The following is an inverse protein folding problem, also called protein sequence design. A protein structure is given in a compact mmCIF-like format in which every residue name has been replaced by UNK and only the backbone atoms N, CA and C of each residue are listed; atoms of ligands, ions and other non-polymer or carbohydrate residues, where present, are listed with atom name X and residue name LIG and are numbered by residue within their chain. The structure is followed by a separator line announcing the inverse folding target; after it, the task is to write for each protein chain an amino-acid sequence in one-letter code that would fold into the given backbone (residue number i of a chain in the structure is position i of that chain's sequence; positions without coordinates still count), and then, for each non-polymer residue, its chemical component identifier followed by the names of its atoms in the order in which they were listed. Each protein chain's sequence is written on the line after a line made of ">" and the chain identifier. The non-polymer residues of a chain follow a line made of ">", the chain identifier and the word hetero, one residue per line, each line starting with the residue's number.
data_IF_022328037929
#
_entry.id   IF_022328037929
#
_cell.length_a   1.000
_cell.length_b   1.000
_cell.length_c   1.000
_cell.angle_alpha   90.00
_cell.angle_beta   90.00
_cell.angle_gamma   90.00
#
_symmetry.space_group_name_H-M   'P 1'
#
loop_
_entity.id
_entity.type
_entity.pdbx_description
1 polymer ?
#
# COMPACT_ATOMS: atom_id res chain seq x y z
N UNK A 1 18.16 23.29 8.02
CA UNK A 1 16.93 23.12 7.49
C UNK A 1 16.29 23.14 6.37
N UNK A 2 16.68 23.06 5.04
CA UNK A 2 15.73 22.93 4.06
C UNK A 2 16.67 21.92 3.49
N UNK A 3 18.36 22.42 3.49
CA UNK A 3 19.17 21.13 2.55
C UNK A 3 18.83 19.81 3.05
N UNK A 4 18.14 19.52 4.59
CA UNK A 4 17.95 17.98 4.87
C UNK A 4 16.59 17.37 4.50
N UNK A 5 15.61 18.56 4.44
CA UNK A 5 13.92 18.21 4.14
C UNK A 5 14.32 18.19 2.55
N UNK A 6 15.07 18.62 1.66
CA UNK A 6 15.35 18.17 0.77
C UNK A 6 15.59 16.76 -0.02
N UNK A 7 16.49 16.79 0.78
CA UNK A 7 17.61 15.21 0.60
C UNK A 7 16.76 14.20 1.63
N UNK A 8 15.71 14.65 2.69
CA UNK A 8 14.86 13.82 2.83
C UNK A 8 13.61 13.07 1.88
N UNK A 9 13.15 14.27 1.11
CA UNK A 9 12.27 13.96 -0.02
C UNK A 9 12.96 12.86 -1.16
N UNK A 10 14.45 13.23 -1.68
CA UNK A 10 15.13 12.99 -2.82
C UNK A 10 15.21 11.04 -2.55
N UNK A 11 15.77 10.85 -1.10
CA UNK A 11 15.59 9.67 -0.67
C UNK A 11 14.69 8.64 -0.40
N UNK A 12 13.41 9.35 -0.13
CA UNK A 12 12.29 8.81 0.20
C UNK A 12 11.55 8.71 -1.61
N UNK A 13 11.81 9.55 -2.31
CA UNK A 13 11.27 9.40 -3.72
C UNK A 13 11.80 8.05 -4.35
N UNK A 14 13.75 8.12 -4.25
CA UNK A 14 14.15 6.72 -4.41
C UNK A 14 13.46 5.51 -4.21
N UNK A 15 13.42 5.64 -2.66
CA UNK A 15 12.70 4.76 -1.75
C UNK A 15 11.35 4.07 -2.28
N UNK A 16 10.44 5.26 -2.72
CA UNK A 16 9.34 4.45 -3.53
C UNK A 16 9.27 3.80 -5.08
N UNK A 17 10.96 4.65 -6.09
CA UNK A 17 10.95 3.91 -7.25
C UNK A 17 11.12 2.21 -6.75
N UNK A 18 12.55 2.48 -6.16
CA UNK A 18 12.95 0.89 -5.83
C UNK A 18 11.65 0.19 -5.74
N UNK A 19 11.16 0.40 -4.32
CA UNK A 19 9.35 -0.88 -3.68
C UNK A 19 8.79 -1.02 -5.24
N UNK A 20 8.35 0.04 -6.08
CA UNK A 20 7.49 -0.39 -7.31
C UNK A 20 8.24 -1.06 -8.25
N UNK A 21 9.66 -0.99 -8.28
CA UNK A 21 10.45 -1.80 -9.03
C UNK A 21 10.39 -2.98 -9.14
N UNK A 22 11.06 -3.25 -8.00
CA UNK A 22 11.38 -4.76 -6.70
C UNK A 22 9.99 -5.76 -6.91
N UNK A 23 8.45 -4.70 -6.88
CA UNK A 23 7.41 -5.13 -6.91
C UNK A 23 7.14 -5.54 -8.15
N UNK A 24 7.31 -5.41 -9.30
CA UNK A 24 6.93 -5.02 -10.80
C UNK A 24 8.09 -6.29 -11.46
N UNK A 25 9.21 -7.15 -10.73
CA UNK A 25 9.96 -7.95 -11.09
C UNK A 25 9.23 -9.11 -9.81
N UNK A 26 7.87 -9.04 -9.71
CA UNK A 26 7.48 -10.41 -8.57
C UNK A 26 7.83 -10.37 -7.17
N UNK A 27 8.65 -9.25 -6.48
CA UNK A 27 9.21 -9.43 -4.92
C UNK A 27 8.60 -8.30 -4.13
N UNK A 28 7.55 -8.91 -4.01
CA UNK A 28 6.39 -8.48 -3.21
C UNK A 28 7.23 -8.09 -1.63
N UNK A 29 8.00 -8.44 -1.18
CA UNK A 29 8.96 -8.40 0.39
C UNK A 29 9.37 -7.15 0.26
N UNK A 30 9.23 -6.09 -1.43
CA UNK A 30 9.96 -4.82 -0.87
C UNK A 30 8.29 -4.00 -0.39
N UNK A 31 7.54 -4.17 -0.14
CA UNK A 31 6.37 -3.73 0.30
C UNK A 31 6.26 -3.43 1.40
N UNK A 32 6.34 -4.76 2.01
CA UNK A 32 6.40 -5.07 3.91
C UNK A 32 7.89 -4.09 4.33
N UNK A 33 9.28 -4.38 3.35
CA UNK A 33 9.93 -3.59 3.72
C UNK A 33 10.02 -2.14 4.45
N UNK A 34 9.09 -1.84 3.13
CA UNK A 34 8.47 -0.16 3.17
C UNK A 34 7.89 0.40 4.09
N UNK A 35 6.92 -0.54 4.38
CA UNK A 35 6.06 -0.40 5.26
C UNK A 35 6.72 -0.31 7.01
N UNK A 36 7.74 -1.27 7.12
CA UNK A 36 8.67 -1.20 7.91
C UNK A 36 9.43 -0.12 8.39
N UNK A 37 9.84 -0.01 7.42
CA UNK A 37 11.15 0.98 7.55
C UNK A 37 10.94 2.58 7.28
N UNK A 38 9.75 2.54 6.66
CA UNK A 38 8.96 4.06 6.50
C UNK A 38 8.04 4.58 7.11
N UNK A 39 6.99 3.61 7.28
CA UNK A 39 5.67 4.15 8.18
C UNK A 39 6.49 4.78 9.80
N UNK A 40 7.25 4.14 10.63
CA UNK A 40 7.51 4.89 11.85
C UNK A 40 7.82 6.06 11.66
N UNK A 41 8.81 6.70 10.66
CA UNK A 41 8.97 7.47 10.25
C UNK A 41 8.60 8.18 9.66
N UNK A 42 7.16 8.37 9.29
CA UNK A 42 6.84 8.98 8.46
C UNK A 42 6.22 10.44 8.86
N UNK A 43 5.81 10.38 10.23
CA UNK A 43 4.93 11.66 10.99
C UNK A 43 6.11 12.24 11.36
N UNK A 44 7.82 11.82 11.47
CA UNK A 44 9.03 12.56 11.28
C UNK A 44 9.26 13.44 10.38
N UNK A 45 9.53 12.85 9.33
CA UNK A 45 9.65 13.09 8.00
C UNK A 45 8.58 14.35 7.20
N UNK A 46 7.42 14.13 7.52
CA UNK A 46 6.08 15.38 7.31
C UNK A 46 6.40 16.61 8.72
N UNK A 47 6.96 16.33 9.47
CA UNK A 47 6.59 17.83 10.12
C UNK A 47 8.22 18.30 9.60
N UNK A 48 8.89 17.38 9.46
CA UNK A 48 10.44 18.40 9.34
C UNK A 48 10.39 18.76 7.95
N UNK A 49 9.74 18.40 7.02
CA UNK A 49 9.13 19.08 5.55
C UNK A 49 8.44 20.05 5.51
N UNK A 50 7.59 20.08 6.82
CA UNK A 50 6.94 21.69 7.06
C UNK A 50 7.46 22.57 7.38
N UNK A 51 8.33 22.08 8.20
CA UNK A 51 9.16 23.26 9.28
C UNK A 51 9.98 23.53 8.34
N UNK A 52 10.56 23.11 6.80
CA UNK A 52 11.24 23.92 6.16
C UNK A 52 10.66 24.15 5.45
N UNK A 53 9.57 23.88 5.34
CA UNK A 53 9.08 24.98 3.24
C UNK A 53 7.69 25.57 3.33
N UNK A 54 7.35 25.27 4.94
CA UNK A 54 5.80 25.64 5.20
C UNK A 54 4.47 25.66 4.10
N UNK A 55 4.74 24.77 3.05
CA UNK A 55 3.90 24.29 2.34
C UNK A 55 3.37 23.47 2.07
N UNK A 56 1.93 23.88 2.62
CA UNK A 56 0.76 23.12 2.72
C UNK A 56 0.28 21.76 1.80
N UNK A 57 0.16 22.12 0.31
CA UNK A 57 0.80 21.23 -0.70
C UNK A 57 1.22 20.54 -0.57
N UNK A 58 2.61 20.51 -0.48
CA UNK A 58 3.82 19.49 -0.42
C UNK A 58 3.24 18.28 0.55
N UNK A 59 2.93 18.57 1.80
CA UNK A 59 2.52 17.82 2.33
C UNK A 59 1.41 17.59 2.23
N UNK A 60 0.50 17.62 1.78
CA UNK A 60 -0.67 16.66 1.26
C UNK A 60 0.18 15.78 0.35
N UNK A 61 0.60 16.12 -0.55
CA UNK A 61 1.12 15.46 -1.67
C UNK A 61 2.09 13.95 -0.95
N UNK A 62 2.67 14.37 -0.25
CA UNK A 62 3.67 13.61 0.75
C UNK A 62 2.58 12.59 1.17
N UNK A 63 1.02 13.18 1.76
CA UNK A 63 0.61 12.57 2.81
C UNK A 63 -0.49 11.16 1.92
N UNK A 64 -0.77 11.94 0.63
CA UNK A 64 -1.30 10.86 -0.47
C UNK A 64 -0.60 10.04 -1.04
N UNK A 65 0.91 9.98 -1.40
CA UNK A 65 1.84 9.18 -1.43
C UNK A 65 1.91 8.14 -1.49
N UNK A 66 1.99 7.98 -0.21
CA UNK A 66 1.50 6.87 0.55
C UNK A 66 0.64 5.45 0.25
N UNK A 67 -0.67 6.20 0.10
CA UNK A 67 -1.77 5.89 -0.87
C UNK A 67 -1.67 4.96 -2.13
N UNK A 68 -0.94 5.99 -2.55
CA UNK A 68 -0.51 5.87 -4.13
C UNK A 68 0.45 4.54 -4.30
N UNK A 69 1.48 4.54 -3.53
CA UNK A 69 2.61 3.38 -3.74
C UNK A 69 1.94 2.27 -3.16
N UNK A 70 0.98 1.96 -2.10
CA UNK A 70 -0.03 0.70 -1.87
C UNK A 70 -0.54 0.51 -3.05
N UNK A 71 -1.63 1.45 -3.38
CA UNK A 71 -2.80 0.89 -5.10
C UNK A 71 -1.86 0.81 -5.98
N UNK A 72 -0.97 1.29 -6.18
CA UNK A 72 0.28 0.55 -7.59
C UNK A 72 0.90 -0.12 -7.43
N UNK A 73 1.63 -0.65 -5.76
CA UNK A 73 2.03 -2.08 -5.67
C UNK A 73 1.07 -3.24 -5.65
N UNK A 74 -0.55 -2.78 -5.63
CA UNK A 74 -1.55 -3.98 -5.76
C UNK A 74 -1.70 -3.93 -7.34
N UNK A 75 -1.88 -3.00 -8.29
CA UNK A 75 -2.04 -2.86 -9.56
C UNK A 75 -0.43 -3.96 -10.17
N UNK A 76 0.67 -3.69 -10.09
CA UNK A 76 1.99 -4.07 -10.08
C UNK A 76 2.05 -5.36 -9.71
N UNK A 77 1.34 -5.63 -8.92
CA UNK A 77 1.71 -6.95 -7.95
C UNK A 77 0.21 -8.17 -9.45
N UNK A 78 -0.91 -7.52 -9.51
CA UNK A 78 -2.07 -8.10 -10.37
C UNK A 78 -1.08 -8.41 -11.79
N UNK A 79 -0.14 -7.48 -12.15
CA UNK A 79 0.11 -7.46 -13.62
C UNK A 79 1.34 -8.48 -13.82
N UNK A 80 2.18 -8.50 -12.92
CA UNK A 80 3.73 -8.80 -12.72
C UNK A 80 3.33 -10.45 -12.36
N UNK A 81 2.15 -10.36 -11.94
CA UNK A 81 2.03 -12.29 -11.36
C UNK A 81 2.09 -12.94 -12.48
N UNK A 82 1.11 -12.54 -13.39
CA UNK A 82 0.27 -12.82 -14.50
C UNK A 82 1.65 -13.90 -15.43
N UNK A 83 2.46 -13.73 -15.42
CA UNK A 83 3.52 -14.73 -15.57
C UNK A 83 3.54 -16.20 -14.25
N UNK A 84 3.55 -15.73 -13.29
CA UNK A 84 4.02 -16.37 -12.53
C UNK A 84 2.82 -17.22 -11.70
N UNK A 85 1.29 -16.51 -11.94
CA UNK A 85 0.10 -16.72 -11.13
C UNK A 85 -0.46 -17.67 -12.20
N UNK A 86 -0.40 -17.86 -13.27
CA UNK A 86 -1.20 -18.64 -13.83
C UNK A 86 -0.76 -20.02 -13.74
N UNK A 87 0.73 -20.54 -13.53
CA UNK A 87 0.99 -21.77 -13.40
C UNK A 87 1.13 -22.11 -11.76
N UNK A 88 0.43 -22.03 -10.95
CA UNK A 88 0.85 -22.38 -9.75
C UNK A 88 -0.77 -22.09 -9.56
N UNK A 89 -1.83 -23.27 -9.46
CA UNK A 89 -2.86 -23.62 -9.01
C UNK A 89 -3.19 -22.55 -7.72
N UNK A 90 -3.81 -21.38 -7.65
CA UNK A 90 -4.48 -20.88 -6.76
C UNK A 90 -5.12 -21.37 -5.76
N UNK A 91 -4.73 -22.30 -4.74
CA UNK A 91 -5.59 -22.96 -3.99
C UNK A 91 -6.10 -21.50 -3.02
N UNK A 92 -7.15 -20.94 -3.08
CA UNK A 92 -7.97 -20.17 -2.45
C UNK A 92 -8.20 -21.10 -1.03
N UNK A 93 -7.33 -20.62 0.12
CA UNK A 93 -7.70 -21.15 1.58
C UNK A 93 -9.60 -20.42 1.66
N UNK A 94 -9.38 -21.08 2.88
CA UNK A 94 -10.73 -20.49 3.63
C UNK A 94 -10.75 -18.80 3.55
N UNK A 95 -9.31 -18.94 4.58
CA UNK A 95 -8.99 -17.20 5.37
C UNK A 95 -9.19 -16.47 4.07
N UNK A 96 -8.69 -16.92 2.69
CA UNK A 96 -8.65 -16.18 1.53
C UNK A 96 -9.82 -15.74 0.87
N UNK A 97 -10.90 -16.65 1.17
CA UNK A 97 -12.75 -15.83 0.67
C UNK A 97 -13.29 -15.08 1.76
N UNK A 98 -13.00 -15.58 2.90
CA UNK A 98 -13.10 -14.47 3.83
C UNK A 98 -13.04 -13.10 3.36
N UNK A 99 -11.75 -12.77 3.20
CA UNK A 99 -11.59 -11.74 3.33
C UNK A 99 -11.94 -10.79 2.11
N UNK A 100 -12.26 -11.68 1.06
CA UNK A 100 -12.60 -11.01 -0.47
C UNK A 100 -14.06 -11.05 -0.32
N UNK A 101 -14.84 -11.75 0.55
CA UNK A 101 -16.13 -11.46 0.94
C UNK A 101 -16.37 -9.96 1.52
N UNK A 102 -15.75 -10.35 3.11
CA UNK A 102 -15.69 -9.02 3.70
C UNK A 102 -14.84 -7.82 2.73
N UNK A 103 -13.89 -8.03 1.65
CA UNK A 103 -13.87 -6.73 0.78
C UNK A 103 -15.01 -6.33 -0.05
N UNK A 104 -15.64 -7.36 -0.32
CA UNK A 104 -16.98 -6.75 -1.49
C UNK A 104 -17.94 -6.36 -0.57
N UNK A 105 -18.42 -7.33 0.67
CA UNK A 105 -19.47 -6.36 1.46
C UNK A 105 -19.23 -4.60 1.68
N UNK A 106 -17.77 -4.52 1.95
CA UNK A 106 -17.54 -3.27 1.96
C UNK A 106 -17.77 -2.59 0.81
N UNK A 107 -17.36 -2.72 -0.57
CA UNK A 107 -17.75 -2.15 -1.67
C UNK A 107 -19.20 -2.31 -1.61
N UNK A 108 -20.59 -2.82 -0.98
CA UNK A 108 -21.72 -3.07 -1.34
C UNK A 108 -22.35 -1.88 -0.35
N UNK A 109 -21.27 -1.53 0.71
CA UNK A 109 -21.87 -0.17 1.58
C UNK A 109 -21.63 0.35 1.25
N UNK A 110 -20.11 1.21 0.36
CA UNK A 110 -19.88 2.32 -0.12
C UNK A 110 -21.62 2.58 -1.45
N UNK A 111 -21.92 1.13 -1.84
CA UNK A 111 -22.89 2.40 -3.09
C UNK A 111 -24.18 2.58 -2.10
N UNK A 112 -24.44 1.81 -1.28
CA UNK A 112 -25.57 1.57 -0.13
C UNK A 112 -25.71 2.84 0.16
N UNK A 113 -27.26 3.64 0.35
CA UNK A 113 -26.95 5.10 1.33
C UNK A 113 -27.42 4.60 2.62
N UNK A 114 -26.71 3.19 3.59
CA UNK A 114 -27.12 2.77 4.95
C UNK A 114 -26.72 4.32 6.01
N UNK A 115 -27.33 4.64 6.66
CA UNK A 115 -27.18 5.61 7.86
C UNK A 115 -26.50 7.11 7.13
N UNK A 116 -26.16 7.95 8.08
CA UNK A 116 -26.51 9.43 8.23
C UNK A 116 -24.74 9.86 7.54
N UNK A 117 -23.73 8.92 7.19
CA UNK A 117 -22.35 8.97 6.39
C UNK A 117 -22.09 9.67 5.89
N UNK A 118 -21.59 10.94 5.76
CA UNK A 118 -21.03 11.44 4.21
C UNK A 118 -20.06 10.45 3.26
N UNK A 119 -20.52 10.49 2.21
CA UNK A 119 -20.08 9.58 0.87
C UNK A 119 -18.12 9.87 1.46
N UNK A 120 -18.21 11.15 1.70
CA UNK A 120 -16.50 10.92 1.90
C UNK A 120 -15.95 10.02 2.91
N UNK A 121 -16.71 10.35 3.72
CA UNK A 121 -16.03 9.25 5.01
C UNK A 121 -16.19 7.82 4.94
N UNK A 122 -17.05 7.21 4.25
CA UNK A 122 -17.56 6.21 3.78
C UNK A 122 -16.06 5.66 2.80
N UNK A 123 -16.04 6.34 1.48
CA UNK A 123 -14.63 6.53 1.00
C UNK A 123 -13.29 5.75 2.07
N UNK A 124 -13.03 7.06 2.72
CA UNK A 124 -11.99 7.33 3.54
C UNK A 124 -12.16 5.84 4.28
N UNK A 125 -13.02 5.20 5.23
CA UNK A 125 -13.04 4.11 5.69
C UNK A 125 -12.88 2.89 5.01
N UNK A 126 -13.64 2.73 3.52
CA UNK A 126 -13.44 1.43 2.59
C UNK A 126 -12.08 1.51 1.74
N UNK A 127 -11.36 2.64 1.83
CA UNK A 127 -9.83 2.60 1.79
C UNK A 127 -8.82 2.21 3.02
N UNK A 128 -9.11 2.59 3.80
CA UNK A 128 -8.29 1.65 5.18
C UNK A 128 -8.30 0.30 4.97
N UNK A 129 -9.78 -0.57 4.75
CA UNK A 129 -10.23 -1.43 4.92
C UNK A 129 -9.78 -2.44 3.82
N UNK A 130 -9.64 -1.46 3.03
CA UNK A 130 -8.65 -1.99 1.57
C UNK A 130 -7.28 -2.11 1.85
N UNK A 131 -6.71 -1.72 2.20
CA UNK A 131 -5.41 -1.63 2.60
C UNK A 131 -4.83 -2.91 3.40
N UNK A 132 -5.65 -2.96 4.53
CA UNK A 132 -5.17 -4.18 5.16
C UNK A 132 -5.56 -5.43 4.32
N UNK A 133 -6.62 -5.72 3.35
CA UNK A 133 -6.40 -6.39 2.75
C UNK A 133 -5.69 -7.00 1.62
N UNK A 134 -5.14 -5.80 0.79
CA UNK A 134 -3.94 -5.72 0.14
C UNK A 134 -3.03 -6.20 0.82
N UNK A 135 -2.51 -5.70 1.97
CA UNK A 135 -1.76 -6.11 2.80
C UNK A 135 -1.37 -7.85 3.03
N UNK A 136 -3.01 -8.08 3.37
CA UNK A 136 -3.00 -9.62 3.89
C UNK A 136 -2.40 -10.52 2.32
N UNK A 137 -2.76 -10.24 1.53
CA UNK A 137 -2.18 -11.06 0.08
C UNK A 137 -0.53 -10.90 -0.06
N UNK A 138 -0.01 -9.59 0.37
CA UNK A 138 1.53 -8.98 0.08
C UNK A 138 2.17 -10.09 1.13
N UNK A 139 1.54 -10.14 2.09
CA UNK A 139 2.44 -11.22 3.33
C UNK A 139 1.97 -12.57 3.13
N UNK A 140 0.89 -13.32 2.38
CA UNK A 140 1.31 -14.30 2.03
C UNK A 140 1.58 -14.80 1.27
N UNK A 141 1.84 -13.97 -0.20
CA UNK A 141 2.75 -14.20 -1.12
C UNK A 141 4.52 -14.17 -0.88
N UNK A 142 4.71 -13.27 0.20
CA UNK A 142 6.10 -13.41 0.50
C UNK A 142 6.00 -15.07 1.39
N UNK A 143 5.15 -15.09 2.53
CA UNK A 143 5.44 -16.22 2.84
C UNK A 143 5.83 -17.40 2.65
N UNK A 144 4.90 -17.59 1.37
CA UNK A 144 5.13 -18.53 0.25
C UNK A 144 6.11 -19.00 -0.72
N UNK A 145 6.47 -17.65 -0.52
CA UNK A 145 8.09 -17.79 -1.41
C UNK A 145 9.22 -18.35 -0.56
N UNK A 146 9.15 -17.41 0.78
CA UNK A 146 10.06 -18.22 1.78
C UNK A 146 10.19 -19.86 1.85
N UNK A 147 9.17 -20.38 1.91
CA UNK A 147 9.05 -21.69 2.22
C UNK A 147 9.16 -22.50 1.24
N UNK A 148 9.89 -21.59 -0.35
CA UNK A 148 9.96 -22.84 -1.09
C UNK A 148 11.33 -22.72 -1.59
N UNK A 149 12.33 -22.08 -0.58
CA UNK A 149 13.60 -21.72 -0.42
C UNK A 149 14.50 -22.52 0.23
N UNK A 150 13.35 -23.25 1.26
CA UNK A 150 13.73 -24.60 2.12
C UNK A 150 13.63 -26.04 1.39
#
# INVERSE_FOLDING_TARGET
>A
MIVLASLLILIYIIFIGLTLGEIYKGNSAYLLLYIICFLPFYTVFQITVFNAFENIVLINSIKYSKDFVFFSSFILFIIGTKHSFINKTFNFSVLDKLIITFLALVLVYLIIPLGEANLISKIIYAKNIFLIGILYFFGRNTWLCFNIWK
#
